data_IF_595345470376
#
_entry.id   IF_595345470376
#
_cell.length_a   1.000
_cell.length_b   1.000
_cell.length_c   1.000
_cell.angle_alpha   90.00
_cell.angle_beta   90.00
_cell.angle_gamma   90.00
#
_symmetry.space_group_name_H-M   'P 1'
#
loop_
_entity.id
_entity.type
_entity.pdbx_description
1 polymer ?
#
# COMPACT_ATOMS: atom_id res chain seq x y z
N UNK A 1 4.80 6.20 36.32
CA UNK A 1 4.80 4.88 36.70
C UNK A 1 6.60 3.85 37.02
N UNK A 2 7.55 4.54 36.20
CA UNK A 2 8.59 3.86 36.39
C UNK A 2 9.17 4.41 37.51
N UNK A 3 9.27 5.73 37.64
CA UNK A 3 9.32 7.14 38.55
C UNK A 3 9.06 6.68 40.22
N UNK A 4 7.48 6.55 39.96
CA UNK A 4 6.75 6.65 41.23
C UNK A 4 7.17 5.35 41.81
N UNK A 5 7.44 3.84 41.41
CA UNK A 5 7.97 2.83 42.04
C UNK A 5 9.54 2.75 42.57
N UNK A 6 10.57 4.01 42.35
CA UNK A 6 11.74 3.92 43.10
C UNK A 6 11.47 5.00 44.34
N UNK A 7 10.85 5.91 44.79
CA UNK A 7 10.57 6.97 45.59
C UNK A 7 10.19 5.98 46.94
N UNK A 8 9.75 5.10 47.15
CA UNK A 8 8.94 4.63 48.10
C UNK A 8 9.75 3.28 48.68
N UNK A 9 10.93 2.97 48.79
CA UNK A 9 12.27 2.16 49.63
C UNK A 9 13.56 2.84 49.53
N UNK A 10 13.45 4.53 50.65
CA UNK A 10 14.34 4.84 51.33
C UNK A 10 14.59 4.35 52.78
N UNK A 11 15.38 3.84 52.83
CA UNK A 11 16.24 3.57 54.38
C UNK A 11 17.54 3.76 54.40
N UNK A 12 17.93 5.19 54.56
CA UNK A 12 19.33 5.73 54.50
C UNK A 12 20.32 4.62 54.51
N UNK A 13 21.58 4.81 53.90
CA UNK A 13 22.66 4.72 53.85
C UNK A 13 23.36 4.96 52.54
N UNK A 14 24.17 6.24 52.47
CA UNK A 14 25.05 6.23 51.03
C UNK A 14 24.42 7.06 49.77
N UNK A 15 24.55 8.13 50.21
CA UNK A 15 23.68 9.55 48.98
C UNK A 15 25.32 9.68 48.03
N UNK A 16 26.39 9.49 48.62
CA UNK A 16 27.54 9.68 47.59
C UNK A 16 27.81 8.76 46.44
N UNK A 17 27.45 7.30 46.58
CA UNK A 17 27.27 6.00 46.06
C UNK A 17 26.79 6.30 44.66
N UNK A 18 25.08 6.91 45.04
CA UNK A 18 24.28 7.12 44.33
C UNK A 18 24.55 7.50 42.87
N UNK A 19 24.48 9.34 43.53
CA UNK A 19 24.80 9.79 42.08
C UNK A 19 26.25 9.88 41.19
N UNK A 20 27.26 8.99 42.03
CA UNK A 20 28.53 8.51 40.78
C UNK A 20 28.08 7.75 39.98
N UNK A 21 26.90 6.62 40.47
CA UNK A 21 26.40 5.82 39.24
C UNK A 21 25.08 5.98 38.33
N UNK A 22 24.31 6.89 39.20
CA UNK A 22 23.49 7.69 38.38
C UNK A 22 24.15 8.76 36.87
N UNK A 23 25.34 8.73 37.42
CA UNK A 23 25.98 10.02 35.97
C UNK A 23 26.73 9.19 34.98
N UNK A 24 26.93 7.78 35.49
CA UNK A 24 27.36 6.82 34.31
C UNK A 24 26.48 5.80 33.68
N UNK A 25 25.15 6.06 33.48
CA UNK A 25 24.16 5.72 32.68
C UNK A 25 24.54 6.91 31.62
N UNK A 26 25.53 5.98 30.61
CA UNK A 26 25.95 6.69 29.52
C UNK A 26 25.26 7.33 28.33
N UNK A 27 24.85 8.38 28.30
CA UNK A 27 24.11 8.95 26.98
C UNK A 27 23.86 8.15 26.08
N UNK A 28 25.11 7.72 25.83
CA UNK A 28 24.86 6.62 24.26
C UNK A 28 24.16 5.63 24.63
N UNK A 29 24.39 5.27 26.03
CA UNK A 29 23.01 3.98 25.98
C UNK A 29 21.70 4.64 26.09
N UNK A 30 21.77 5.51 26.45
CA UNK A 30 20.13 5.91 26.37
C UNK A 30 20.03 6.87 24.96
N UNK A 31 20.66 7.27 24.21
CA UNK A 31 20.63 7.42 23.23
C UNK A 31 20.54 6.11 22.38
N UNK A 32 21.28 5.06 22.49
CA UNK A 32 20.92 3.33 21.55
C UNK A 32 20.05 2.93 22.31
N UNK A 33 19.18 3.30 23.38
CA UNK A 33 17.33 2.89 23.52
C UNK A 33 16.74 3.24 23.20
N UNK A 34 16.64 4.95 22.80
CA UNK A 34 15.93 6.05 22.47
C UNK A 34 15.85 5.44 20.82
N UNK A 35 17.02 5.61 20.23
CA UNK A 35 17.38 5.10 19.10
C UNK A 35 16.75 3.57 18.87
N UNK A 36 17.12 2.64 19.43
CA UNK A 36 15.89 1.28 19.04
C UNK A 36 14.43 1.63 19.57
N UNK A 37 13.91 2.32 20.21
CA UNK A 37 12.65 2.83 20.43
C UNK A 37 12.03 3.65 19.09
N UNK A 38 13.18 4.71 18.93
CA UNK A 38 12.34 5.09 17.47
C UNK A 38 13.30 4.88 16.12
N UNK A 39 13.20 3.54 15.84
CA UNK A 39 12.77 2.62 15.07
C UNK A 39 11.90 3.04 14.56
N UNK A 40 11.08 3.99 14.05
CA UNK A 40 10.10 4.29 13.38
C UNK A 40 9.84 3.41 12.30
N UNK A 41 8.83 2.68 12.45
CA UNK A 41 8.57 1.16 11.72
C UNK A 41 7.97 2.26 10.26
N UNK A 42 8.81 2.47 9.15
CA UNK A 42 8.11 3.04 8.42
C UNK A 42 7.48 1.80 7.91
N UNK A 43 6.06 2.27 6.78
CA UNK A 43 5.51 1.90 5.55
C UNK A 43 6.25 1.03 5.15
N UNK A 44 5.90 -0.52 4.92
CA UNK A 44 7.29 -1.45 4.42
C UNK A 44 6.23 -1.29 2.87
N UNK A 45 7.48 -1.60 2.16
CA UNK A 45 7.37 -1.59 0.26
C UNK A 45 7.61 -2.66 -0.03
N UNK A 46 7.23 -3.49 -0.78
CA UNK A 46 7.62 -4.52 -2.04
C UNK A 46 7.74 -4.56 -3.10
N UNK A 47 8.88 -3.97 -3.21
CA UNK A 47 9.29 -3.63 -4.77
C UNK A 47 9.22 -4.96 -5.70
N UNK A 48 8.73 -5.60 -6.57
CA UNK A 48 8.73 -7.00 -6.67
C UNK A 48 9.59 -6.91 -7.85
N UNK A 49 10.28 -6.20 -8.63
CA UNK A 49 11.03 -6.46 -9.66
C UNK A 49 12.56 -6.17 -9.05
N UNK A 50 12.70 -6.15 -8.23
CA UNK A 50 14.25 -6.39 -7.31
C UNK A 50 14.61 -8.13 -7.35
N UNK A 51 13.31 -8.70 -8.02
CA UNK A 51 13.80 -10.32 -8.07
C UNK A 51 12.82 -10.19 -9.49
N UNK A 52 13.95 -11.34 -10.74
CA UNK A 52 13.53 -11.24 -11.74
C UNK A 52 12.23 -12.58 -11.66
N UNK A 53 11.43 -12.01 -12.30
CA UNK A 53 10.51 -13.24 -12.35
C UNK A 53 9.49 -13.08 -13.98
N UNK A 54 8.31 -13.81 -14.12
CA UNK A 54 7.60 -13.80 -15.36
C UNK A 54 7.08 -12.14 -15.14
N UNK A 55 6.87 -11.17 -14.45
CA UNK A 55 6.75 -10.15 -14.09
C UNK A 55 7.18 -9.27 -15.10
N UNK A 56 8.89 -9.32 -15.13
CA UNK A 56 9.67 -8.70 -15.82
C UNK A 56 8.91 -8.35 -17.18
N UNK A 57 8.67 -9.60 -18.22
CA UNK A 57 8.13 -9.53 -19.06
C UNK A 57 6.34 -9.15 -19.46
N UNK A 58 5.60 -8.61 -18.09
CA UNK A 58 4.66 -7.95 -18.51
C UNK A 58 4.80 -6.57 -18.15
N UNK A 59 5.87 -6.04 -17.13
CA UNK A 59 6.05 -4.73 -17.53
C UNK A 59 6.91 -3.91 -18.50
N UNK A 60 7.65 -5.10 -19.02
CA UNK A 60 8.27 -4.69 -20.09
C UNK A 60 7.10 -4.58 -21.40
N UNK A 61 6.14 -5.06 -21.95
CA UNK A 61 5.11 -5.27 -22.76
C UNK A 61 3.83 -3.95 -22.27
N UNK A 62 4.31 -3.66 -20.96
CA UNK A 62 3.00 -2.26 -20.88
C UNK A 62 3.84 -1.38 -20.86
N UNK A 63 5.03 -0.77 -21.30
CA UNK A 63 5.76 0.14 -20.95
C UNK A 63 6.47 0.33 -22.71
N UNK A 64 6.79 -0.73 -23.58
CA UNK A 64 7.01 -0.93 -24.95
C UNK A 64 5.54 0.17 -25.82
N UNK A 65 6.18 1.12 -25.99
CA UNK A 65 5.52 2.53 -26.70
C UNK A 65 4.43 1.71 -28.07
N UNK A 66 5.27 0.27 -28.70
CA UNK A 66 4.93 -0.14 -29.95
C UNK A 66 3.73 -1.59 -29.47
N UNK A 67 4.09 -2.01 -28.39
CA UNK A 67 3.17 -3.32 -27.56
C UNK A 67 1.91 -2.62 -26.99
N UNK A 68 2.01 -1.67 -26.18
CA UNK A 68 0.96 -1.22 -24.95
C UNK A 68 0.30 -0.08 -25.85
N UNK A 69 -0.27 -0.19 -27.49
CA UNK A 69 -0.81 0.22 -28.66
C UNK A 69 -2.67 -0.83 -28.71
N UNK A 70 -1.71 -1.87 -27.93
CA UNK A 70 -3.06 -2.82 -28.49
C UNK A 70 -3.64 -2.96 -26.93
N UNK A 71 -4.72 -2.27 -26.63
CA UNK A 71 -5.55 -1.92 -25.63
C UNK A 71 -6.22 -3.34 -24.94
N UNK A 72 -6.15 -4.40 -25.58
CA UNK A 72 -6.28 -5.40 -24.97
C UNK A 72 -5.66 -6.28 -24.24
N UNK A 73 -4.51 -6.16 -24.78
CA UNK A 73 -3.08 -6.66 -24.75
C UNK A 73 -2.59 -6.10 -23.09
N UNK A 74 -2.97 -4.16 -23.03
CA UNK A 74 -2.07 -3.70 -22.09
C UNK A 74 -2.98 -4.14 -20.65
N UNK A 75 -4.54 -4.02 -21.26
CA UNK A 75 -5.58 -4.56 -20.17
C UNK A 75 -5.07 -5.89 -19.45
N UNK A 76 -4.89 -6.84 -20.01
CA UNK A 76 -4.63 -8.14 -19.81
C UNK A 76 -3.29 -8.29 -19.19
N UNK A 77 -2.23 -7.64 -19.56
CA UNK A 77 -1.19 -7.04 -18.81
C UNK A 77 -0.81 -6.97 -17.21
N UNK A 78 -1.97 -6.23 -17.38
CA UNK A 78 -2.17 -5.07 -16.21
C UNK A 78 -2.73 -6.05 -15.45
N UNK A 79 -4.03 -6.90 -15.45
CA UNK A 79 -4.57 -8.03 -14.66
C UNK A 79 -3.83 -8.86 -14.28
N UNK A 80 -2.83 -9.38 -15.35
CA UNK A 80 -1.65 -10.50 -14.95
C UNK A 80 -0.83 -9.74 -13.94
N UNK A 81 -0.21 -8.29 -14.25
CA UNK A 81 0.23 -8.09 -13.13
C UNK A 81 -0.40 -7.85 -11.69
N UNK A 82 -1.78 -8.29 -11.52
CA UNK A 82 -2.71 -7.44 -10.17
C UNK A 82 -2.87 -9.28 -9.98
N UNK A 83 -2.50 -10.29 -10.58
CA UNK A 83 -2.61 -12.09 -9.97
C UNK A 83 -1.15 -12.29 -9.44
N UNK A 84 -0.37 -11.69 -10.23
CA UNK A 84 1.33 -11.44 -9.73
C UNK A 84 1.21 -11.02 -8.39
N UNK A 85 0.92 -9.36 -7.88
CA UNK A 85 0.72 -8.79 -6.90
C UNK A 85 -0.10 -9.31 -5.77
N UNK A 86 -0.76 -9.96 -6.40
CA UNK A 86 -2.31 -10.29 -5.05
C UNK A 86 -1.60 -11.77 -4.55
N UNK A 87 -1.05 -12.46 -5.21
CA UNK A 87 -0.43 -14.10 -5.08
C UNK A 87 1.08 -13.14 -3.80
N UNK A 88 1.60 -12.23 -3.93
CA UNK A 88 3.02 -11.75 -3.33
C UNK A 88 2.41 -11.40 -1.75
N UNK A 89 0.99 -10.39 -1.90
CA UNK A 89 0.61 -10.16 -0.80
C UNK A 89 -0.46 -10.89 -0.07
N UNK A 90 -0.62 -12.28 -0.80
CA UNK A 90 -1.74 -12.83 -0.09
C UNK A 90 -0.89 -13.69 1.31
N UNK A 91 0.83 -13.85 0.93
CA UNK A 91 1.67 -14.50 2.10
C UNK A 91 1.44 -13.57 3.68
N UNK A 92 1.10 -12.30 3.61
CA UNK A 92 1.02 -11.30 4.15
C UNK A 92 -0.56 -11.58 5.39
N UNK A 93 -0.97 -11.88 4.88
CA UNK A 93 -2.38 -11.79 5.25
C UNK A 93 -2.49 -12.82 6.19
N UNK A 94 -3.69 -13.07 7.33
CA UNK A 94 -3.86 -13.73 8.13
C UNK A 94 -4.89 -15.07 7.69
N UNK A 95 -4.23 -16.18 8.26
CA UNK A 95 -4.39 -17.39 7.71
C UNK A 95 -5.55 -17.88 8.66
N UNK A 96 -6.81 -18.87 8.91
CA UNK A 96 -7.12 -19.36 9.80
C UNK A 96 -7.27 -20.94 9.13
N UNK A 97 -7.28 -22.05 10.61
CA UNK A 97 -7.33 -23.38 10.29
C UNK A 97 -8.68 -23.56 10.04
N UNK A 98 -8.61 -24.14 8.88
CA UNK A 98 -10.02 -25.08 8.34
C UNK A 98 -10.31 -26.55 8.02
N UNK A 99 -11.24 -27.02 8.41
CA UNK A 99 -11.27 -28.33 8.29
C UNK A 99 -11.95 -29.05 7.12
N UNK A 100 -11.17 -29.41 6.06
CA UNK A 100 -11.24 -29.77 4.70
C UNK A 100 -11.89 -31.34 4.73
N UNK A 101 -12.95 -31.84 4.32
CA UNK A 101 -13.32 -32.96 4.23
C UNK A 101 -13.16 -33.38 2.69
N UNK A 102 -12.44 -34.60 2.38
CA UNK A 102 -11.70 -34.72 1.48
C UNK A 102 -12.63 -36.34 1.08
N UNK A 103 -12.47 -37.04 -0.58
CA UNK A 103 -12.82 -38.11 -0.54
C UNK A 103 -12.27 -39.39 -0.03
N UNK A 104 -11.01 -39.08 0.93
CA UNK A 104 -10.49 -40.44 1.62
C UNK A 104 -10.32 -39.95 3.06
N UNK A 105 -11.22 -38.94 3.10
CA UNK A 105 -10.48 -38.32 4.97
C UNK A 105 -10.80 -36.76 5.27
N UNK A 106 -10.23 -36.62 6.26
CA UNK A 106 -10.45 -34.90 6.75
C UNK A 106 -8.84 -34.57 7.11
N UNK A 107 -8.70 -33.46 6.61
CA UNK A 107 -7.49 -32.76 6.18
C UNK A 107 -7.82 -31.46 7.28
N UNK A 108 -6.85 -30.88 7.72
CA UNK A 108 -6.99 -29.58 8.44
C UNK A 108 -5.73 -28.71 7.44
N UNK A 109 -6.08 -27.50 6.91
CA UNK A 109 -5.46 -26.79 5.92
C UNK A 109 -5.86 -25.55 6.73
N UNK A 110 -5.08 -24.48 5.59
CA UNK A 110 -5.37 -22.62 6.57
C UNK A 110 -5.95 -22.09 5.20
N UNK A 111 -6.80 -21.52 5.33
CA UNK A 111 -7.16 -20.37 4.15
C UNK A 111 -7.24 -18.76 4.88
N UNK A 112 -7.32 -18.11 3.75
CA UNK A 112 -7.07 -16.93 4.48
C UNK A 112 -8.56 -16.22 4.54
N UNK A 113 -8.76 -15.04 5.89
CA UNK A 113 -9.27 -14.23 6.05
C UNK A 113 -10.77 -13.56 5.16
N UNK A 114 -11.44 -14.17 4.97
CA UNK A 114 -12.45 -13.58 3.43
C UNK A 114 -12.93 -12.23 4.54
N UNK A 115 -12.39 -11.49 5.29
CA UNK A 115 -12.95 -9.84 5.18
C UNK A 115 -12.20 -8.87 4.82
N UNK A 116 -11.77 -9.34 3.27
CA UNK A 116 -11.41 -8.07 1.88
C UNK A 116 -12.24 -7.92 1.40
N UNK A 117 -11.48 -5.75 1.38
CA UNK A 117 -12.39 -5.33 0.63
C UNK A 117 -11.43 -4.41 -0.64
N UNK A 118 -11.65 -4.56 -1.73
CA UNK A 118 -10.88 -4.23 -3.14
C UNK A 118 -11.68 -2.97 -3.60
N UNK A 119 -10.83 -2.35 -3.43
CA UNK A 119 -11.19 -0.76 -3.85
C UNK A 119 -9.93 -0.12 -5.06
N UNK A 120 -11.08 -0.24 -5.89
CA UNK A 120 -10.21 0.42 -7.47
C UNK A 120 -10.63 2.16 -7.53
N UNK A 121 -9.70 2.77 -7.86
CA UNK A 121 -9.71 3.86 -8.18
C UNK A 121 -10.20 3.76 -10.31
N UNK A 122 -11.09 4.31 -10.31
CA UNK A 122 -11.62 4.19 -11.84
C UNK A 122 -10.73 5.73 -12.43
N UNK A 123 -10.46 5.70 -14.17
CA UNK A 123 -10.77 4.25 -14.89
C UNK A 123 -9.97 3.57 -14.80
N UNK A 124 -8.67 3.46 -14.75
CA UNK A 124 -7.57 3.23 -15.07
C UNK A 124 -6.96 1.60 -13.97
N UNK A 125 -7.94 1.60 -13.05
CA UNK A 125 -7.65 0.55 -11.80
C UNK A 125 -8.52 -0.28 -11.98
N UNK A 126 -9.55 -0.64 -13.25
CA UNK A 126 -10.43 -1.72 -13.39
C UNK A 126 -9.49 -3.24 -14.22
N UNK A 127 -8.79 -3.37 -14.38
CA UNK A 127 -7.49 -3.95 -15.41
C UNK A 127 -7.41 -4.95 -14.02
N UNK A 128 -6.45 -4.20 -12.97
CA UNK A 128 -5.67 -4.32 -12.28
C UNK A 128 -6.76 -5.12 -10.95
N UNK A 129 -7.74 -4.66 -10.78
CA UNK A 129 -8.64 -4.69 -9.81
C UNK A 129 -9.10 -6.53 -10.02
N UNK A 130 -9.28 -6.57 -11.51
CA UNK A 130 -10.20 -7.53 -11.70
C UNK A 130 -8.76 -8.95 -11.58
N UNK A 131 -7.55 -8.70 -11.93
CA UNK A 131 -6.36 -9.22 -11.50
C UNK A 131 -5.96 -9.82 -10.03
N UNK A 132 -6.62 -9.13 -9.40
CA UNK A 132 -6.57 -8.92 -7.62
C UNK A 132 -8.10 -9.77 -7.45
N UNK A 133 -9.05 -9.76 -7.92
CA UNK A 133 -10.38 -10.07 -7.59
C UNK A 133 -10.33 -11.44 -8.09
N UNK A 134 -9.52 -11.95 -9.38
CA UNK A 134 -8.79 -13.26 -9.68
C UNK A 134 -8.13 -14.50 -8.41
N UNK A 135 -7.62 -13.29 -7.51
CA UNK A 135 -7.09 -14.36 -6.24
C UNK A 135 -8.01 -13.95 -4.80
N UNK A 136 -8.86 -13.01 -5.12
CA UNK A 136 -9.71 -13.30 -3.76
C UNK A 136 -10.84 -12.94 -4.86
N UNK A 137 -11.60 -14.16 -4.86
CA UNK A 137 -12.85 -14.08 -5.46
C UNK A 137 -14.43 -13.80 -4.69
N UNK A 138 -14.07 -14.08 -3.21
CA UNK A 138 -15.06 -13.38 -2.36
C UNK A 138 -14.97 -12.26 -1.51
N UNK A 139 -13.88 -11.13 -2.11
CA UNK A 139 -13.60 -10.18 -1.64
C UNK A 139 -15.16 -9.26 -1.80
N UNK A 140 -15.27 -8.38 -1.24
CA UNK A 140 -16.28 -6.86 -0.97
C UNK A 140 -15.17 -5.76 -2.19
N UNK A 141 -16.27 -5.55 -3.26
CA UNK A 141 -15.74 -4.49 -4.18
C UNK A 141 -16.28 -3.14 -3.96
N UNK A 142 -14.76 -1.91 -3.79
CA UNK A 142 -15.58 -0.85 -3.94
C UNK A 142 -14.57 -0.05 -5.42
N UNK A 143 -15.27 0.74 -5.70
CA UNK A 143 -15.02 1.38 -6.94
C UNK A 143 -15.19 3.24 -6.67
N UNK A 144 -14.24 3.69 -6.71
CA UNK A 144 -13.88 5.48 -6.46
C UNK A 144 -13.99 6.04 -8.25
N UNK A 145 -14.09 7.14 -8.41
CA UNK A 145 -13.78 7.75 -9.10
C UNK A 145 -13.08 9.16 -8.40
N UNK A 146 -11.83 9.18 -9.32
CA UNK A 146 -10.85 10.39 -8.97
C UNK A 146 -10.11 10.72 -10.07
N UNK A 147 -10.21 12.47 -10.11
CA UNK A 147 -9.41 12.56 -11.19
C UNK A 147 -8.76 13.93 -10.62
N UNK A 148 -7.84 15.03 -11.92
CA UNK A 148 -7.59 16.12 -11.46
C UNK A 148 -8.47 16.98 -11.85
N UNK A 149 -8.19 18.17 -11.43
CA UNK A 149 -9.35 19.67 -11.35
C UNK A 149 -7.96 20.56 -11.48
N UNK A 150 -7.92 21.07 -12.91
CA UNK A 150 -7.08 22.31 -12.91
C UNK A 150 -8.20 23.76 -12.42
N UNK A 151 -7.65 24.09 -11.84
CA UNK A 151 -8.23 25.53 -11.39
C UNK A 151 -8.36 26.70 -12.27
N UNK A 152 -9.19 27.55 -12.84
CA UNK A 152 -8.52 28.46 -13.97
C UNK A 152 -7.49 29.35 -13.61
N UNK A 153 -6.80 29.55 -12.33
CA UNK A 153 -5.80 30.12 -12.16
C UNK A 153 -4.43 29.75 -11.43
N UNK A 154 -4.58 28.67 -11.37
CA UNK A 154 -3.64 27.65 -10.06
C UNK A 154 -2.40 27.04 -11.34
N UNK A 155 -1.05 27.13 -10.55
CA UNK A 155 -0.06 25.89 -11.45
C UNK A 155 -0.35 24.81 -10.51
N UNK A 156 -1.40 24.28 -9.08
CA UNK A 156 -1.14 23.20 -8.74
C UNK A 156 -2.65 22.68 -9.43
N UNK A 157 -2.97 21.54 -8.91
CA UNK A 157 -3.98 20.87 -9.54
C UNK A 157 -4.57 19.94 -8.08
N UNK A 158 -6.20 20.07 -7.68
CA UNK A 158 -6.84 19.41 -6.66
C UNK A 158 -7.28 17.97 -7.28
N UNK A 159 -7.31 16.88 -6.71
CA UNK A 159 -7.71 15.84 -6.57
C UNK A 159 -9.63 16.26 -6.24
N UNK A 160 -9.97 15.42 -6.85
CA UNK A 160 -11.43 15.51 -7.07
C UNK A 160 -12.38 14.11 -7.25
N UNK A 161 -13.10 14.09 -6.41
CA UNK A 161 -13.78 12.58 -6.14
C UNK A 161 -15.39 12.70 -5.98
N UNK A 162 -16.06 12.19 -6.97
CA UNK A 162 -17.17 12.28 -7.91
C UNK A 162 -17.98 11.33 -7.36
N UNK A 163 -17.25 10.16 -7.82
CA UNK A 163 -18.35 8.94 -7.28
C UNK A 163 -17.64 7.89 -5.90
N UNK A 164 -18.31 7.35 -5.54
CA UNK A 164 -17.80 6.41 -4.32
C UNK A 164 -19.38 5.18 -4.45
N UNK A 165 -18.74 4.22 -4.69
CA UNK A 165 -19.60 2.99 -4.24
C UNK A 165 -18.41 1.88 -3.45
N UNK A 166 -18.54 2.00 -2.06
CA UNK A 166 -18.21 1.08 -0.92
C UNK A 166 -18.88 0.17 0.28
N UNK A 167 -18.36 -1.14 0.07
CA UNK A 167 -19.10 -1.76 1.21
C UNK A 167 -18.75 -0.45 2.72
N UNK A 168 -19.14 -1.59 4.12
CA UNK A 168 -18.59 -0.95 5.20
C UNK A 168 -17.26 -1.38 5.51
N UNK A 169 -15.67 -0.53 5.88
CA UNK A 169 -15.29 -1.14 5.98
C UNK A 169 -14.65 -1.78 7.77
N UNK A 170 -14.87 -1.52 8.42
CA UNK A 170 -15.16 -1.14 9.96
C UNK A 170 -14.45 -2.83 9.81
N UNK A 171 -13.03 -3.16 10.70
CA UNK A 171 -12.43 -4.36 11.10
C UNK A 171 -11.83 -4.95 9.85
N UNK A 172 -12.19 -4.16 8.60
CA UNK A 172 -11.31 -5.15 7.06
C UNK A 172 -10.15 -4.74 6.98
N UNK A 173 -9.86 -6.34 5.62
CA UNK A 173 -8.76 -5.56 5.21
C UNK A 173 -8.92 -4.83 3.90
N UNK A 174 -8.41 -3.60 3.83
CA UNK A 174 -8.66 -3.30 2.84
C UNK A 174 -7.37 -2.92 1.65
N UNK A 175 -7.68 -3.18 0.31
CA UNK A 175 -6.37 -3.08 -0.89
C UNK A 175 -7.34 -2.16 -1.85
N UNK A 176 -6.17 -1.20 -1.72
CA UNK A 176 -6.44 0.12 -2.62
C UNK A 176 -5.63 0.03 -4.10
N UNK A 177 -6.26 0.11 -4.97
CA UNK A 177 -5.92 -0.82 -5.98
C UNK A 177 -5.56 0.47 -7.51
N UNK A 178 -4.76 1.15 -7.52
CA UNK A 178 -4.32 1.90 -8.79
C UNK A 178 -2.84 1.75 -9.55
N UNK A 179 -3.41 1.48 -10.80
CA UNK A 179 -2.10 1.00 -11.42
C UNK A 179 -0.48 2.06 -11.97
N UNK A 180 -0.94 3.65 -11.22
CA UNK A 180 -0.09 4.57 -11.57
C UNK A 180 0.21 5.31 -9.95
N UNK A 181 1.27 5.03 -9.15
CA UNK A 181 1.47 6.06 -8.03
C UNK A 181 2.48 7.01 -7.94
N UNK A 182 1.73 7.89 -9.01
CA UNK A 182 2.88 8.91 -9.41
C UNK A 182 3.24 10.13 -8.38
N UNK A 183 2.44 10.96 -7.86
CA UNK A 183 2.29 11.81 -7.01
C UNK A 183 2.02 11.20 -5.73
N UNK A 184 1.27 10.34 -5.64
CA UNK A 184 0.35 9.40 -4.53
C UNK A 184 -0.56 10.51 -3.84
N UNK A 185 -1.15 11.93 -4.66
CA UNK A 185 -2.13 12.88 -4.52
C UNK A 185 -3.46 11.80 -4.25
N UNK A 186 -4.04 11.08 -5.68
CA UNK A 186 -5.08 10.60 -5.88
C UNK A 186 -5.12 9.63 -4.50
N UNK A 187 -4.45 8.35 -4.73
CA UNK A 187 -4.68 7.57 -3.41
C UNK A 187 -4.75 8.25 -2.07
N UNK A 188 -3.75 9.44 -1.55
CA UNK A 188 -4.23 9.54 -0.45
C UNK A 188 -6.01 10.37 -0.18
N UNK A 189 -6.22 11.15 -0.96
CA UNK A 189 -7.59 11.91 -1.09
C UNK A 189 -8.93 10.60 -1.56
N UNK A 190 -8.27 9.31 -2.35
CA UNK A 190 -9.68 8.23 -1.76
C UNK A 190 -9.15 8.24 -0.67
N UNK A 191 -8.50 7.63 0.13
CA UNK A 191 -8.30 7.06 1.41
C UNK A 191 -9.04 8.01 2.27
N UNK A 192 -9.17 8.91 2.43
CA UNK A 192 -9.85 10.53 3.22
C UNK A 192 -11.26 9.93 2.75
N UNK A 193 -11.58 9.67 1.56
CA UNK A 193 -13.23 10.01 1.20
C UNK A 193 -13.35 9.05 1.65
N UNK A 194 -13.02 8.03 1.68
CA UNK A 194 -13.48 6.50 2.49
C UNK A 194 -13.18 6.26 3.68
N UNK A 195 -12.58 6.99 4.45
CA UNK A 195 -12.55 6.73 5.74
C UNK A 195 -13.60 6.66 6.69
N UNK A 196 -14.78 7.33 6.18
CA UNK A 196 -16.42 7.73 6.61
C UNK A 196 -16.58 5.96 6.60
N UNK A 197 -16.77 5.31 5.74
CA UNK A 197 -17.52 4.08 5.76
C UNK A 197 -16.61 2.98 6.91
N UNK A 198 -16.08 3.63 7.39
CA UNK A 198 -15.25 2.29 8.72
C UNK A 198 -13.73 2.74 8.57
N UNK A 199 -13.20 2.07 9.98
CA UNK A 199 -11.77 1.72 9.91
C UNK A 199 -11.40 0.60 9.51
N UNK A 200 -10.37 0.50 8.91
CA UNK A 200 -9.68 -1.16 8.36
C UNK A 200 -8.82 -1.32 9.24
N UNK A 201 -8.73 -2.71 9.97
CA UNK A 201 -7.76 -3.40 10.44
C UNK A 201 -6.21 -3.42 9.59
N UNK A 202 -6.36 -3.44 8.06
CA UNK A 202 -5.05 -3.61 7.76
C UNK A 202 -5.36 -2.93 6.49
N UNK A 203 -3.98 -2.13 5.84
CA UNK A 203 -4.35 -1.28 4.60
C UNK A 203 -2.80 -2.21 3.79
N UNK A 204 -3.59 -2.21 2.65
CA UNK A 204 -2.94 -2.83 1.36
C UNK A 204 -2.69 -1.74 0.04
N UNK A 205 -1.86 -1.23 -0.28
CA UNK A 205 -1.77 -0.49 -1.58
C UNK A 205 -0.92 -1.43 -2.91
N UNK A 206 -1.41 -1.17 -3.75
CA UNK A 206 -1.22 -1.94 -5.15
C UNK A 206 -0.95 -1.59 -5.96
N UNK A 207 0.15 -1.21 -6.92
CA UNK A 207 0.28 -0.28 -7.60
C UNK A 207 1.00 -1.22 -8.96
N UNK A 208 0.97 -0.53 -10.16
CA UNK A 208 1.74 -1.56 -11.31
C UNK A 208 3.18 -0.86 -11.10
N UNK A 209 2.82 0.34 -11.52
CA UNK A 209 4.03 1.58 -11.39
C UNK A 209 4.08 2.70 -10.51
N UNK A 210 5.69 3.10 -9.78
CA UNK A 210 5.63 4.31 -9.05
C UNK A 210 6.50 5.25 -9.37
N UNK A 211 6.43 6.69 -8.66
CA UNK A 211 7.85 7.60 -8.60
C UNK A 211 8.24 7.00 -7.63
N UNK A 212 9.52 7.31 -7.00
CA UNK A 212 9.84 7.66 -6.33
C UNK A 212 9.22 8.52 -5.14
N UNK A 213 9.34 9.55 -5.92
CA UNK A 213 8.13 10.78 -5.22
C UNK A 213 6.75 10.40 -4.25
N UNK A 214 6.39 9.74 -5.24
CA UNK A 214 4.77 9.26 -4.80
C UNK A 214 5.11 8.30 -3.73
N UNK A 215 6.09 7.17 -3.69
CA UNK A 215 6.40 6.25 -2.66
C UNK A 215 6.88 7.10 -1.51
N UNK A 216 7.87 8.17 -1.53
CA UNK A 216 7.87 8.62 -0.27
C UNK A 216 6.82 9.30 0.39
N UNK A 217 5.94 10.09 -0.91
CA UNK A 217 4.70 10.74 -0.56
C UNK A 217 3.82 9.77 0.55
N UNK A 218 3.06 8.98 0.27
CA UNK A 218 2.58 7.68 0.80
C UNK A 218 2.75 7.33 2.21
N UNK A 219 4.40 6.53 2.00
CA UNK A 219 4.97 6.42 3.43
C UNK A 219 4.99 7.70 4.39
N UNK A 220 4.69 8.85 4.13
CA UNK A 220 4.44 9.74 5.44
C UNK A 220 2.52 10.52 5.64
N UNK A 221 2.15 10.06 4.58
CA UNK A 221 0.58 10.09 4.41
C UNK A 221 -0.41 8.57 5.30
N UNK A 222 0.06 8.15 5.13
CA UNK A 222 -0.54 6.51 5.31
C UNK A 222 0.10 6.18 6.58
N UNK A 223 -0.68 5.22 7.71
CA UNK A 223 -0.35 4.95 9.14
C UNK A 223 0.44 3.52 8.56
N UNK A 224 1.46 3.29 9.74
CA UNK A 224 2.76 2.26 9.41
C UNK A 224 2.09 0.79 9.42
N UNK A 225 0.83 0.65 9.67
CA UNK A 225 0.58 -0.73 9.20
C UNK A 225 0.01 -0.69 8.32
N UNK A 226 0.18 -0.26 7.16
CA UNK A 226 -0.18 0.23 5.90
C UNK A 226 1.33 -0.59 4.90
N UNK A 227 1.21 -1.37 3.96
CA UNK A 227 1.96 -2.15 3.15
C UNK A 227 1.70 -1.98 1.85
N UNK A 228 2.71 -1.06 1.10
CA UNK A 228 2.83 -0.97 -0.31
C UNK A 228 3.35 -2.34 -0.94
N UNK A 229 2.41 -2.35 -1.94
CA UNK A 229 3.35 -3.72 -3.34
C UNK A 229 3.18 -2.85 -4.48
N UNK A 230 4.07 -2.84 -5.18
CA UNK A 230 4.84 -2.37 -6.08
C UNK A 230 5.44 -3.32 -7.41
N UNK A 231 4.73 -3.30 -8.38
CA UNK A 231 5.97 -4.10 -9.41
C UNK A 231 7.04 -3.28 -9.41
N UNK A 232 6.90 -1.79 -9.91
CA UNK A 232 8.26 -1.32 -10.35
C UNK A 232 8.07 0.10 -9.81
N UNK A 233 9.24 0.39 -9.96
CA UNK A 233 9.39 2.20 -9.34
C UNK A 233 10.84 2.77 -9.74
N UNK A 234 9.88 3.90 -10.70
CA UNK A 234 10.48 4.98 -11.54
C UNK A 234 11.00 6.16 -10.66
N UNK A 235 12.70 6.68 -11.14
CA UNK A 235 13.04 7.95 -10.51
C UNK A 235 12.03 8.98 -10.30
N UNK A 236 11.48 9.87 -11.64
CA UNK A 236 11.48 10.96 -11.89
C UNK A 236 9.78 10.86 -11.83
N UNK A 237 9.53 11.93 -12.16
CA UNK A 237 8.37 12.78 -12.36
C UNK A 237 8.49 14.00 -13.46
N UNK A 238 7.77 13.71 -14.71
CA UNK A 238 7.73 15.55 -15.33
C UNK A 238 6.81 16.40 -14.87
N UNK A 239 6.71 17.74 -15.19
CA UNK A 239 6.33 18.76 -14.81
C UNK A 239 5.02 18.70 -14.71
N UNK A 240 4.18 17.70 -15.44
CA UNK A 240 2.86 17.64 -15.80
C UNK A 240 2.56 16.08 -14.48
N UNK A 241 3.34 15.62 -14.20
CA UNK A 241 3.59 14.77 -13.11
C UNK A 241 3.02 13.46 -13.38
N UNK A 242 3.47 13.01 -14.66
CA UNK A 242 3.78 11.89 -15.26
C UNK A 242 5.19 10.77 -14.70
N UNK A 243 4.41 9.94 -14.69
CA UNK A 243 6.29 8.94 -14.38
C UNK A 243 7.07 9.13 -15.44
N UNK A 244 8.30 9.43 -15.30
CA UNK A 244 10.14 8.90 -16.23
C UNK A 244 10.47 7.87 -15.87
N UNK A 245 10.74 6.81 -16.78
CA UNK A 245 10.41 6.93 -18.44
C UNK A 245 8.96 6.55 -18.07
N UNK A 246 8.27 5.74 -17.30
CA UNK A 246 6.50 5.38 -17.07
C UNK A 246 6.31 4.60 -17.88
N UNK A 247 4.96 4.56 -18.18
CA UNK A 247 4.19 4.25 -19.63
C UNK A 247 3.49 4.82 -20.19
N UNK A 248 2.83 6.08 -19.67
CA UNK A 248 2.16 7.09 -20.86
C UNK A 248 0.72 6.95 -19.21
N UNK A 249 -0.27 7.63 -19.77
CA UNK A 249 -1.96 7.37 -19.47
C UNK A 249 -2.62 5.91 -19.33
N UNK A 250 -2.60 5.26 -17.85
CA UNK A 250 -2.96 3.67 -18.27
C UNK A 250 -4.19 4.14 -18.18
N UNK A 251 -5.07 4.92 -17.84
CA UNK A 251 -6.87 4.63 -18.34
C UNK A 251 -6.81 5.20 -19.79
N UNK A 252 -6.29 5.68 -20.34
CA UNK A 252 -6.27 5.80 -22.26
C UNK A 252 -5.89 4.63 -22.76
N UNK A 253 -4.31 4.16 -22.24
CA UNK A 253 -4.04 3.04 -23.03
C UNK A 253 -4.97 1.89 -23.04
N UNK A 254 -5.54 1.93 -21.92
CA UNK A 254 -6.67 0.62 -21.69
C UNK A 254 -8.33 1.40 -22.08
N UNK A 255 -8.52 2.39 -22.43
CA UNK A 255 -9.96 2.90 -22.51
C UNK A 255 -10.32 3.97 -23.54
N UNK A 256 -8.87 4.17 -23.98
CA UNK A 256 -9.07 5.55 -24.99
C UNK A 256 -9.12 6.50 -24.61
N UNK A 257 -9.05 7.42 -25.17
CA UNK A 257 -8.80 9.14 -24.63
C UNK A 257 -9.59 9.80 -24.10
N UNK A 258 -9.93 10.70 -22.94
CA UNK A 258 -11.23 11.30 -22.65
C UNK A 258 -11.14 12.52 -23.32
N UNK A 259 -12.31 13.24 -23.16
CA UNK A 259 -12.31 14.38 -24.26
C UNK A 259 -12.36 15.49 -22.98
#
# INVERSE_FOLDING_TARGET
MVVEFLASNHNLLNCELADKKLNTINIQNLNKILFFKTKTLNMVVHHLLEVNSVLNTFIKEIRDKNIQKDSMRFRRNLERIGEVLSYELSKRLEYFPEKTTTVLGDKNSKVIDNDLVICSILRAGLPLHQGILNYFDTAENAFISAYRHHSKNDTDFEIKVEYIATPNLEGKTLIIADPMLATGKSMAAVYEAIKKFGAPKKIHIVSVIGSKFGVNFIKNHFSKNTELWIADIDENLDSNGYILPGLGDAGDLSYGSKL
#
